data_IF_162681583811
#
_entry.id   IF_162681583811
#
_cell.length_a   1.000
_cell.length_b   1.000
_cell.length_c   1.000
_cell.angle_alpha   90.00
_cell.angle_beta   90.00
_cell.angle_gamma   90.00
#
_symmetry.space_group_name_H-M   'P 1'
#
loop_
_entity.id
_entity.type
_entity.pdbx_description
1 polymer ?
#
# COMPACT_ATOMS: atom_id res chain seq x y z
N UNK A 1 -0.03 -54.41 -3.57
CA UNK A 1 -0.65 -53.39 -2.76
C UNK A 1 0.26 -52.55 -1.88
N UNK A 2 1.81 -52.99 -1.94
CA UNK A 2 2.33 -52.44 -0.89
C UNK A 2 3.26 -51.12 -1.15
N UNK A 3 3.17 -51.04 -2.66
CA UNK A 3 3.46 -49.45 -3.10
C UNK A 3 2.86 -48.16 -3.07
N UNK A 4 1.86 -48.48 -2.52
CA UNK A 4 1.00 -47.10 -2.68
C UNK A 4 0.82 -46.80 -1.09
N UNK A 5 0.91 -47.13 -0.38
CA UNK A 5 1.35 -46.71 1.52
C UNK A 5 2.72 -45.71 1.64
N UNK A 6 3.63 -46.05 0.77
CA UNK A 6 4.95 -45.48 0.65
C UNK A 6 5.25 -44.33 0.14
N UNK A 7 4.26 -43.72 -0.75
CA UNK A 7 4.44 -42.54 -1.40
C UNK A 7 3.47 -41.87 -0.73
N UNK A 8 2.36 -42.15 0.38
CA UNK A 8 1.45 -41.12 0.91
C UNK A 8 2.18 -40.89 1.99
N UNK A 9 3.06 -41.88 3.06
CA UNK A 9 4.21 -41.09 3.91
C UNK A 9 5.74 -40.42 3.62
N UNK A 10 6.03 -40.16 2.76
CA UNK A 10 7.01 -39.37 1.61
C UNK A 10 6.37 -38.18 1.35
N UNK A 11 4.96 -37.77 1.15
CA UNK A 11 4.24 -36.40 1.14
C UNK A 11 3.62 -35.94 2.55
N UNK A 12 4.18 -36.22 3.83
CA UNK A 12 4.01 -35.80 4.91
C UNK A 12 5.32 -35.60 5.17
N UNK A 13 5.74 -34.95 4.62
CA UNK A 13 7.68 -34.35 5.74
C UNK A 13 8.18 -33.56 4.75
N UNK A 14 7.44 -32.60 4.17
CA UNK A 14 8.07 -31.14 2.98
C UNK A 14 7.35 -30.37 4.20
N UNK A 15 7.66 -30.27 5.40
CA UNK A 15 7.23 -29.04 6.25
C UNK A 15 8.67 -27.95 5.53
N UNK A 16 8.04 -27.30 4.58
CA UNK A 16 8.88 -25.92 4.11
C UNK A 16 9.34 -24.93 5.54
N UNK A 17 10.57 -24.69 5.43
CA UNK A 17 11.05 -23.62 6.50
C UNK A 17 10.59 -22.22 6.13
N UNK A 18 9.78 -21.79 6.41
CA UNK A 18 9.58 -20.44 6.26
C UNK A 18 10.55 -19.62 7.61
N UNK A 19 12.11 -19.98 6.81
CA UNK A 19 12.95 -19.27 7.47
C UNK A 19 13.56 -18.61 6.41
N UNK A 20 12.85 -17.09 6.01
CA UNK A 20 13.35 -16.44 5.10
C UNK A 20 14.64 -16.00 5.86
N UNK A 21 16.06 -15.56 5.72
CA UNK A 21 17.17 -15.06 6.31
C UNK A 21 16.98 -13.64 6.11
N UNK A 22 16.84 -12.65 7.01
CA UNK A 22 17.07 -10.93 6.51
C UNK A 22 18.25 -11.33 5.07
N UNK A 23 17.59 -9.97 4.58
CA UNK A 23 18.30 -9.96 3.18
C UNK A 23 20.09 -9.87 3.72
N UNK A 24 20.41 -10.33 3.02
CA UNK A 24 22.22 -10.54 3.45
C UNK A 24 22.48 -8.89 2.78
N UNK A 25 23.75 -8.11 2.85
CA UNK A 25 24.47 -7.34 2.46
C UNK A 25 24.50 -7.31 1.03
N UNK A 26 24.58 -8.21 0.49
CA UNK A 26 24.59 -8.17 -1.72
C UNK A 26 23.35 -8.00 -1.81
N UNK A 27 22.10 -8.98 -1.11
CA UNK A 27 20.98 -9.03 -1.48
C UNK A 27 20.34 -6.96 -1.34
N UNK A 28 20.57 -6.62 -0.37
CA UNK A 28 20.64 -5.27 0.44
C UNK A 28 20.57 -4.06 -0.73
N UNK A 29 22.41 -4.24 -1.29
CA UNK A 29 22.97 -3.89 -2.45
C UNK A 29 22.23 -3.59 -4.00
N UNK A 30 22.09 -5.26 -3.72
CA UNK A 30 20.78 -5.14 -5.15
C UNK A 30 19.66 -4.49 -5.36
N UNK A 31 19.40 -4.49 -4.13
CA UNK A 31 17.57 -3.50 -4.05
C UNK A 31 18.09 -2.36 -4.02
N UNK A 32 18.82 -1.84 -3.27
CA UNK A 32 19.35 -0.09 -3.63
C UNK A 32 19.72 0.02 -5.29
N UNK A 33 20.64 -0.83 -5.65
CA UNK A 33 20.59 -0.71 -7.09
C UNK A 33 19.54 -0.55 -7.69
N UNK A 34 18.21 -1.55 -7.66
CA UNK A 34 17.29 -1.80 -8.53
C UNK A 34 16.40 -0.45 -7.90
N UNK A 35 15.85 -0.32 -6.89
CA UNK A 35 15.88 1.20 -6.78
C UNK A 35 15.83 2.19 -7.35
N UNK A 36 17.30 2.55 -7.50
CA UNK A 36 18.29 3.54 -8.40
C UNK A 36 18.18 3.60 -10.15
N UNK A 37 18.12 2.18 -10.28
CA UNK A 37 17.70 1.78 -11.42
C UNK A 37 16.12 2.27 -12.26
N UNK A 38 15.50 1.85 -11.19
CA UNK A 38 14.01 1.88 -11.40
C UNK A 38 14.00 3.74 -11.58
N UNK A 39 14.32 4.38 -10.45
CA UNK A 39 14.43 5.76 -10.37
C UNK A 39 14.55 6.65 -11.73
N UNK A 40 16.26 6.11 -12.30
CA UNK A 40 16.86 6.69 -13.34
C UNK A 40 15.40 6.48 -15.04
N UNK A 41 15.17 5.55 -15.21
CA UNK A 41 14.48 4.67 -16.10
C UNK A 41 12.65 6.02 -15.70
N UNK A 42 12.41 5.88 -14.70
CA UNK A 42 11.17 6.88 -14.71
C UNK A 42 11.76 8.37 -14.77
N UNK A 43 12.77 8.77 -14.94
CA UNK A 43 13.38 10.17 -15.01
C UNK A 43 13.39 10.34 -16.14
N UNK A 44 14.21 8.95 -17.13
CA UNK A 44 14.33 9.21 -18.66
C UNK A 44 12.57 8.68 -19.54
N UNK A 45 12.25 8.30 -19.13
CA UNK A 45 10.61 7.96 -19.08
C UNK A 45 9.94 9.46 -19.32
N UNK A 46 9.80 10.26 -18.05
CA UNK A 46 9.12 11.53 -18.07
C UNK A 46 9.76 12.69 -18.94
N UNK A 47 11.30 12.48 -19.28
CA UNK A 47 11.86 13.21 -20.14
C UNK A 47 12.04 13.08 -21.55
N UNK A 48 11.43 11.54 -22.11
CA UNK A 48 11.04 11.17 -23.45
C UNK A 48 10.04 11.90 -23.37
N UNK A 49 9.29 12.07 -22.89
CA UNK A 49 7.71 11.65 -23.02
C UNK A 49 7.77 13.30 -23.09
N UNK A 50 8.14 14.28 -22.18
CA UNK A 50 8.40 15.93 -22.23
C UNK A 50 8.81 15.99 -23.34
N UNK A 51 9.74 15.94 -24.20
CA UNK A 51 10.58 16.13 -25.06
C UNK A 51 10.00 15.96 -26.35
N UNK A 52 9.57 14.49 -26.25
CA UNK A 52 8.43 14.29 -27.52
C UNK A 52 7.08 15.21 -27.38
N UNK A 53 6.43 15.71 -26.39
CA UNK A 53 5.16 16.83 -25.87
C UNK A 53 5.74 18.09 -26.63
N UNK A 54 7.25 18.15 -26.28
CA UNK A 54 7.90 19.97 -26.64
C UNK A 54 7.87 19.93 -27.90
N UNK A 55 8.60 18.64 -29.16
CA UNK A 55 8.82 18.99 -29.64
C UNK A 55 7.51 18.25 -31.07
N UNK A 56 6.32 18.23 -30.41
CA UNK A 56 5.45 18.09 -31.57
C UNK A 56 4.80 19.76 -31.70
N UNK A 57 4.37 19.98 -33.18
CA UNK A 57 3.33 20.92 -33.15
C UNK A 57 2.30 20.75 -33.29
N UNK A 58 1.81 21.71 -31.82
CA UNK A 58 0.10 21.50 -31.22
C UNK A 58 -0.81 21.49 -33.04
N UNK A 59 -0.68 20.32 -33.31
CA UNK A 59 -2.21 20.25 -34.29
C UNK A 59 -3.60 20.21 -34.16
N UNK A 60 -4.79 21.53 -33.63
CA UNK A 60 -6.00 21.13 -33.62
C UNK A 60 -6.97 20.54 -32.30
N UNK A 61 -5.67 19.81 -31.84
CA UNK A 61 -6.21 18.64 -30.22
C UNK A 61 -5.91 19.40 -29.34
N UNK A 62 -6.71 20.10 -28.10
CA UNK A 62 -6.01 20.19 -26.93
C UNK A 62 -4.59 19.41 -26.83
N UNK A 63 -3.78 19.54 -25.86
CA UNK A 63 -2.50 18.70 -25.85
C UNK A 63 -3.40 18.13 -24.59
N UNK A 64 -2.81 16.87 -24.64
CA UNK A 64 -2.64 15.71 -23.66
C UNK A 64 -2.45 16.09 -22.47
N UNK A 65 -3.24 16.48 -21.10
CA UNK A 65 -2.92 17.14 -19.54
C UNK A 65 -1.20 16.20 -19.50
N UNK A 66 -0.59 17.23 -19.36
CA UNK A 66 1.00 17.11 -18.76
C UNK A 66 0.28 16.18 -17.62
N UNK A 67 1.45 15.63 -17.24
CA UNK A 67 1.27 14.84 -15.56
C UNK A 67 1.34 15.71 -14.51
N UNK A 68 0.46 16.11 -13.57
CA UNK A 68 0.12 16.96 -12.89
C UNK A 68 1.70 16.36 -11.81
N UNK A 69 3.20 17.09 -11.62
CA UNK A 69 3.70 16.78 -11.36
C UNK A 69 3.95 17.11 -10.04
N UNK A 70 2.84 18.04 -9.54
CA UNK A 70 2.82 18.62 -8.18
C UNK A 70 1.31 17.51 -7.53
N UNK A 71 0.73 16.68 -7.82
CA UNK A 71 -0.21 15.51 -7.64
C UNK A 71 0.61 14.41 -7.85
N UNK A 72 1.72 14.35 -9.04
CA UNK A 72 2.66 12.97 -8.49
C UNK A 72 3.55 12.83 -7.50
N UNK A 73 4.21 14.27 -7.03
CA UNK A 73 4.48 14.12 -5.71
C UNK A 73 4.03 14.07 -4.47
N UNK A 74 2.48 14.38 -4.66
CA UNK A 74 1.47 14.22 -3.34
C UNK A 74 1.23 12.86 -2.86
N UNK A 75 0.84 12.11 -4.25
CA UNK A 75 1.01 10.51 -4.59
C UNK A 75 2.09 9.49 -3.85
N UNK A 76 3.41 10.41 -4.61
CA UNK A 76 4.61 9.85 -3.80
C UNK A 76 5.05 9.59 -2.27
N UNK A 77 4.33 10.82 -1.79
CA UNK A 77 4.22 11.15 -0.27
C UNK A 77 3.19 10.69 0.57
N UNK A 78 2.07 10.13 -0.36
CA UNK A 78 0.74 9.23 1.01
C UNK A 78 1.52 7.90 0.60
N UNK A 79 2.62 7.41 -0.60
CA UNK A 79 2.45 5.99 -0.43
C UNK A 79 3.89 5.97 0.34
N UNK A 80 5.00 6.77 0.80
CA UNK A 80 5.67 7.22 1.34
C UNK A 80 5.21 6.51 2.87
N UNK A 81 4.61 7.64 3.34
CA UNK A 81 4.07 8.00 4.82
C UNK A 81 3.01 6.47 5.16
N UNK A 82 2.29 5.62 4.31
CA UNK A 82 1.71 4.31 4.45
C UNK A 82 2.63 3.65 4.88
N UNK A 83 3.78 3.29 3.87
CA UNK A 83 5.36 2.38 3.99
C UNK A 83 5.54 2.19 5.39
N UNK A 84 5.94 3.71 5.62
CA UNK A 84 6.07 4.03 7.48
C UNK A 84 5.53 3.54 7.97
N UNK A 85 3.93 4.18 8.25
CA UNK A 85 3.01 3.88 9.16
C UNK A 85 2.75 2.31 8.98
N UNK A 86 2.95 1.26 7.92
CA UNK A 86 2.61 -0.02 8.38
C UNK A 86 3.88 -0.94 8.75
N UNK A 87 5.27 -0.11 8.74
CA UNK A 87 6.76 -0.31 9.26
C UNK A 87 6.53 -0.48 10.96
N UNK A 88 5.53 0.98 11.25
CA UNK A 88 5.21 1.07 12.61
C UNK A 88 4.37 0.46 13.03
N UNK A 89 2.83 0.21 12.79
CA UNK A 89 2.61 -0.79 13.13
C UNK A 89 3.02 -2.44 13.10
N UNK A 90 3.46 -2.91 12.05
CA UNK A 90 4.13 -4.18 12.33
C UNK A 90 5.20 -4.57 13.58
N UNK A 91 5.88 -3.17 13.88
CA UNK A 91 6.98 -3.17 15.15
C UNK A 91 6.27 -3.02 16.36
N UNK A 92 5.02 -2.33 16.27
CA UNK A 92 4.45 -2.59 17.45
C UNK A 92 3.44 -4.37 18.00
N UNK A 93 3.30 -4.44 16.76
CA UNK A 93 2.98 -5.95 17.47
C UNK A 93 3.76 -6.76 17.26
N UNK A 94 5.35 -6.91 16.73
CA UNK A 94 6.23 -7.86 17.38
C UNK A 94 6.58 -7.31 18.73
N UNK A 95 6.60 -6.37 19.53
CA UNK A 95 6.67 -5.97 20.61
C UNK A 95 5.47 -6.20 21.44
N UNK A 96 4.57 -6.69 21.23
CA UNK A 96 3.69 -7.31 21.92
C UNK A 96 2.66 -6.00 22.22
N UNK A 97 2.59 -5.15 21.87
CA UNK A 97 1.39 -3.71 21.99
C UNK A 97 2.31 -2.77 23.09
N UNK A 98 3.67 -2.84 23.46
CA UNK A 98 4.57 -2.33 24.50
C UNK A 98 4.50 -0.61 23.97
N UNK A 99 4.91 -0.59 22.98
CA UNK A 99 4.73 0.72 22.27
C UNK A 99 3.15 1.09 21.79
N UNK A 100 3.39 2.30 23.02
CA UNK A 100 1.72 2.89 22.62
C UNK A 100 1.39 3.74 21.12
N UNK A 101 0.10 2.83 20.55
CA UNK A 101 -0.61 3.57 19.22
C UNK A 101 -0.55 5.19 19.58
N UNK A 102 -0.10 5.56 17.98
CA UNK A 102 -0.43 6.78 17.76
C UNK A 102 -2.11 7.04 18.47
N UNK A 103 -2.26 8.17 18.91
CA UNK A 103 -3.60 8.67 18.70
C UNK A 103 -4.77 8.34 17.10
N UNK A 104 -5.65 7.85 17.65
CA UNK A 104 -6.52 7.76 17.14
C UNK A 104 -7.53 8.89 16.17
N UNK A 105 -7.22 9.29 15.30
CA UNK A 105 -8.77 10.35 14.78
C UNK A 105 -10.70 9.82 15.36
N UNK A 106 -10.73 11.11 15.71
CA UNK A 106 -12.52 10.82 16.19
C UNK A 106 -13.03 10.17 15.23
N UNK A 107 -12.60 9.70 13.51
CA UNK A 107 -13.56 9.12 12.35
C UNK A 107 -13.59 7.47 12.78
N UNK A 108 -11.84 7.42 13.41
CA UNK A 108 -11.30 6.14 13.54
C UNK A 108 -11.76 5.53 14.90
N UNK A 109 -11.94 6.23 16.12
CA UNK A 109 -12.51 6.21 17.01
C UNK A 109 -14.11 6.32 17.01
N UNK A 110 -14.87 6.61 16.12
CA UNK A 110 -16.24 6.49 16.18
C UNK A 110 -16.69 5.09 15.30
N UNK A 111 -15.80 4.53 14.83
CA UNK A 111 -16.17 3.44 13.97
C UNK A 111 -16.83 2.34 14.93
N UNK A 112 -17.81 2.18 13.98
CA UNK A 112 -19.16 0.67 14.76
C UNK A 112 -18.77 -0.41 14.24
N UNK A 113 -17.58 -0.92 13.39
CA UNK A 113 -17.29 -1.88 12.66
C UNK A 113 -16.46 -2.48 14.14
N UNK A 114 -15.39 -1.58 14.64
CA UNK A 114 -15.15 -2.08 15.89
C UNK A 114 -15.03 -1.63 17.27
N UNK A 115 -16.67 -1.41 17.97
CA UNK A 115 -17.54 -1.09 19.11
C UNK A 115 -16.99 -2.04 20.08
N UNK A 116 -17.20 -3.27 19.46
CA UNK A 116 -16.70 -4.39 20.64
C UNK A 116 -15.13 -4.38 21.22
N UNK A 117 -15.17 -3.74 22.32
CA UNK A 117 -14.01 -3.86 23.46
C UNK A 117 -13.18 -4.68 22.96
N UNK A 118 -13.07 -5.81 22.45
CA UNK A 118 -12.34 -7.35 21.88
C UNK A 118 -11.36 -6.88 20.89
N UNK A 119 -11.90 -5.94 20.40
CA UNK A 119 -11.00 -5.43 19.19
C UNK A 119 -10.16 -4.76 19.47
N UNK A 120 -9.76 -3.72 20.64
CA UNK A 120 -8.54 -2.96 21.37
C UNK A 120 -7.84 -3.69 22.23
N UNK A 121 -9.08 -4.84 23.29
CA UNK A 121 -7.61 -5.42 24.64
C UNK A 121 -6.99 -6.51 23.94
N UNK A 122 -7.45 -7.68 22.69
CA UNK A 122 -6.36 -8.57 21.87
C UNK A 122 -5.49 -7.92 21.19
N UNK A 123 -4.10 -8.11 21.16
CA UNK A 123 -2.94 -7.18 20.33
C UNK A 123 -3.08 -7.75 18.70
N UNK A 124 -3.97 -9.08 18.65
CA UNK A 124 -3.88 -9.67 17.26
C UNK A 124 -5.10 -9.11 16.58
N UNK A 125 -6.43 -8.74 16.97
CA UNK A 125 -7.58 -7.93 17.42
C UNK A 125 -7.21 -6.60 16.87
N UNK A 126 -6.51 -5.81 17.05
CA UNK A 126 -6.24 -4.58 17.75
C UNK A 126 -5.03 -4.20 16.16
N UNK A 127 -3.97 -5.12 15.84
CA UNK A 127 -3.61 -5.19 15.02
C UNK A 127 -4.54 -5.50 13.70
N UNK A 128 -5.35 -6.46 13.48
CA UNK A 128 -6.24 -6.27 12.63
C UNK A 128 -7.36 -5.10 12.09
N UNK A 129 -7.46 -4.94 13.11
CA UNK A 129 -8.60 -3.21 13.42
C UNK A 129 -7.49 -1.80 13.01
N UNK A 130 -6.60 -1.80 13.35
CA UNK A 130 -5.46 -0.92 12.79
C UNK A 130 -5.14 -0.86 11.19
N UNK A 131 -4.52 -2.28 10.67
CA UNK A 131 -4.06 -2.45 9.60
C UNK A 131 -5.28 -1.72 8.56
N UNK A 132 -6.68 -2.33 8.94
CA UNK A 132 -7.78 -2.01 8.43
C UNK A 132 -7.95 -0.27 8.77
N UNK A 133 -7.96 0.35 9.31
CA UNK A 133 -7.94 1.83 9.23
C UNK A 133 -6.87 2.63 8.57
N UNK A 134 -5.55 1.76 8.64
CA UNK A 134 -4.39 2.69 7.94
C UNK A 134 -4.70 2.69 6.39
N UNK A 135 -4.94 1.02 5.95
CA UNK A 135 -5.52 1.10 4.64
C UNK A 135 -7.04 1.95 4.06
N UNK A 136 -7.91 2.43 4.60
CA UNK A 136 -9.31 2.81 4.51
C UNK A 136 -8.92 4.41 4.56
N UNK A 137 -7.69 4.84 5.57
CA UNK A 137 -6.85 6.42 5.49
C UNK A 137 -6.43 6.23 4.11
N UNK A 138 -5.41 5.36 3.92
CA UNK A 138 -4.37 5.30 2.65
C UNK A 138 -4.98 5.38 1.23
N UNK A 139 -6.36 4.47 1.07
CA UNK A 139 -6.79 4.30 0.09
C UNK A 139 -7.50 6.20 -0.07
N UNK A 140 -8.36 6.65 0.87
CA UNK A 140 -8.95 7.75 1.03
C UNK A 140 -7.50 9.11 0.67
N UNK A 141 -6.41 9.16 1.15
CA UNK A 141 -5.88 10.10 1.06
C UNK A 141 -5.05 9.68 -0.62
N UNK A 142 -5.03 8.63 -1.06
CA UNK A 142 -4.66 8.81 -2.48
C UNK A 142 -5.70 9.15 -3.22
N UNK A 143 -6.99 8.96 -2.98
CA UNK A 143 -8.46 9.70 -3.99
C UNK A 143 -8.56 11.10 -3.86
N UNK A 144 -7.76 11.50 -3.04
CA UNK A 144 -7.83 12.98 -2.63
C UNK A 144 -6.20 13.79 -3.30
N UNK A 145 -5.34 13.32 -4.00
CA UNK A 145 -4.08 13.39 -4.82
C UNK A 145 -4.42 13.34 -6.18
N UNK A 146 -5.32 12.65 -6.79
CA UNK A 146 -6.22 12.71 -7.87
C UNK A 146 -6.50 14.35 -8.01
N UNK A 147 -5.39 14.89 -9.46
CA UNK A 147 -6.05 16.47 -9.85
C UNK A 147 -6.47 16.22 -11.21
N UNK A 148 -6.63 17.19 -12.08
CA UNK A 148 -6.84 17.11 -13.77
C UNK A 148 -8.36 16.40 -13.97
N UNK A 149 -8.71 16.13 -13.13
CA UNK A 149 -10.62 15.22 -13.27
C UNK A 149 -10.97 16.73 -12.96
N UNK A 150 -12.44 16.48 -13.52
CA UNK A 150 -13.65 16.66 -13.29
C UNK A 150 -14.21 16.84 -12.04
N UNK A 151 -15.03 17.56 -11.63
CA UNK A 151 -15.21 17.01 -10.27
C UNK A 151 -16.31 16.14 -9.77
N UNK A 152 -17.42 16.19 -10.64
CA UNK A 152 -18.08 15.08 -10.80
C UNK A 152 -17.27 13.32 -10.93
N UNK A 153 -16.12 13.75 -11.69
CA UNK A 153 -15.42 12.24 -11.63
C UNK A 153 -14.72 12.00 -10.14
N UNK A 154 -14.13 13.10 -9.20
CA UNK A 154 -13.44 12.89 -8.22
C UNK A 154 -14.42 12.56 -7.26
N UNK A 155 -15.55 12.67 -7.63
CA UNK A 155 -16.59 12.08 -6.49
C UNK A 155 -16.83 10.94 -6.93
N UNK A 156 -17.11 10.39 -8.03
CA UNK A 156 -17.30 9.19 -8.22
C UNK A 156 -16.06 8.13 -8.04
N UNK A 157 -15.05 8.94 -7.93
CA UNK A 157 -13.60 8.09 -7.37
C UNK A 157 -13.47 8.00 -6.02
N UNK A 158 -14.10 8.97 -5.39
CA UNK A 158 -14.27 8.86 -4.10
C UNK A 158 -15.08 7.87 -3.45
N UNK A 159 -16.42 8.27 -4.02
CA UNK A 159 -17.15 7.28 -3.78
C UNK A 159 -17.13 5.70 -4.48
N UNK A 160 -16.44 5.17 -4.99
CA UNK A 160 -15.68 4.04 -5.23
C UNK A 160 -14.77 3.69 -4.59
N UNK A 161 -13.63 4.51 -4.25
CA UNK A 161 -13.15 4.36 -2.96
C UNK A 161 -13.87 3.95 -2.04
N UNK A 162 -14.38 4.24 -1.30
CA UNK A 162 -15.04 4.22 -0.11
C UNK A 162 -15.94 2.92 -0.08
N UNK A 163 -16.78 2.57 -1.12
CA UNK A 163 -17.12 1.32 -1.50
C UNK A 163 -16.46 -0.11 -1.36
N UNK A 164 -15.09 0.54 -1.35
CA UNK A 164 -14.08 -0.45 -1.35
C UNK A 164 -13.91 -0.78 -0.29
N UNK A 165 -13.26 0.57 0.61
CA UNK A 165 -12.74 0.46 2.08
C UNK A 165 -14.26 -0.53 2.97
N UNK A 166 -15.48 -0.15 2.41
CA UNK A 166 -16.58 -0.90 3.30
C UNK A 166 -16.86 -2.75 3.32
N UNK A 167 -16.08 -2.59 1.36
CA UNK A 167 -16.12 -4.15 1.52
C UNK A 167 -14.93 -5.02 1.86
N UNK A 168 -13.91 -4.05 2.11
CA UNK A 168 -13.12 -5.05 3.27
C UNK A 168 -13.03 -4.81 4.50
N UNK A 169 -14.06 -4.24 5.32
CA UNK A 169 -14.59 -4.04 6.58
C UNK A 169 -14.69 -5.65 7.12
N UNK A 170 -14.05 -6.25 8.21
CA UNK A 170 -14.15 -7.82 9.19
C UNK A 170 -15.78 -7.28 9.36
N UNK A 171 -16.83 -7.99 8.49
CA UNK A 171 -17.78 -8.12 9.46
C UNK A 171 -18.07 -8.91 10.63
#
# INVERSE_FOLDING_TARGET
MKRSKRLSEERRKETLPITEPFPSLDQMQQWTRSLGQAQQLLLEYATEHMMKAAAQPVQGHAAPPLPDFASAGRMAQVQADFAKESMDLWQRFLDGGRTAAPPESPAARADRRFADPKWAEHPFFDMIRQSYLLVADYLTRLSDTVDGVDPHHKEKIRFATQGLVDALSPG
#
